data_IF_550299107148
#
_entry.id   IF_550299107148
#
_cell.length_a   1.000
_cell.length_b   1.000
_cell.length_c   1.000
_cell.angle_alpha   90.00
_cell.angle_beta   90.00
_cell.angle_gamma   90.00
#
_symmetry.space_group_name_H-M   'P 1'
#
loop_
_entity.id
_entity.type
_entity.pdbx_description
1 polymer ?
#
# COMPACT_ATOMS: atom_id res chain seq x y z
N UNK A 1 -6.10 -40.35 41.36
CA UNK A 1 -6.21 -39.58 40.51
C UNK A 1 -5.98 -38.34 41.47
N UNK A 2 -4.69 -37.63 41.22
CA UNK A 2 -4.01 -36.66 42.30
C UNK A 2 -4.40 -35.35 41.77
N UNK A 3 -5.77 -34.34 42.10
CA UNK A 3 -5.88 -33.47 41.68
C UNK A 3 -4.92 -32.04 41.83
N UNK A 4 -4.62 -31.85 40.54
CA UNK A 4 -3.76 -30.66 40.01
C UNK A 4 -4.58 -29.34 39.77
N UNK A 5 -3.60 -28.28 40.97
CA UNK A 5 -4.37 -27.07 40.78
C UNK A 5 -3.62 -26.34 39.47
N UNK A 6 -4.63 -25.14 38.91
CA UNK A 6 -4.48 -24.37 37.85
C UNK A 6 -3.01 -23.05 38.16
N UNK A 7 -2.90 -23.05 38.91
CA UNK A 7 -1.67 -22.10 39.46
C UNK A 7 -1.60 -21.23 38.51
N UNK A 8 -0.10 -20.51 38.24
CA UNK A 8 0.32 -19.19 37.70
C UNK A 8 0.37 -19.06 36.19
N UNK A 9 -0.77 -20.43 35.91
CA UNK A 9 -0.38 -20.44 33.68
C UNK A 9 -1.90 -19.50 33.32
N UNK A 10 -3.05 -19.73 33.79
CA UNK A 10 -3.83 -18.54 34.00
C UNK A 10 -3.04 -17.13 33.93
N UNK A 11 -2.58 -16.69 35.31
CA UNK A 11 -2.31 -15.60 34.90
C UNK A 11 -1.13 -14.65 33.69
N UNK A 12 -0.51 -16.10 33.84
CA UNK A 12 0.71 -15.82 32.51
C UNK A 12 0.30 -15.14 31.40
N UNK A 13 -0.84 -15.97 31.14
CA UNK A 13 -2.15 -15.89 30.12
C UNK A 13 -2.32 -14.55 29.59
N UNK A 14 -3.31 -14.17 30.84
CA UNK A 14 -3.89 -13.08 30.65
C UNK A 14 -2.75 -11.70 30.84
N UNK A 15 -1.66 -11.85 31.51
CA UNK A 15 -0.61 -11.02 31.70
C UNK A 15 -0.12 -10.62 29.67
N UNK A 16 -0.07 -11.62 29.01
CA UNK A 16 -0.04 -11.69 27.52
C UNK A 16 -0.55 -10.88 27.20
N UNK A 17 -2.07 -11.14 27.07
CA UNK A 17 -2.92 -10.26 26.39
C UNK A 17 -2.90 -9.07 26.70
N UNK A 18 -3.10 -8.73 28.09
CA UNK A 18 -3.13 -7.12 28.34
C UNK A 18 -1.99 -6.43 27.89
N UNK A 19 -0.83 -7.09 28.11
CA UNK A 19 0.11 -6.52 27.01
C UNK A 19 0.18 -5.85 25.81
N UNK A 20 -0.93 -6.73 25.27
CA UNK A 20 -1.17 -6.66 23.72
C UNK A 20 -2.58 -5.46 23.78
N UNK A 21 -2.59 -5.74 24.67
CA UNK A 21 -3.95 -4.47 24.79
C UNK A 21 -3.98 -3.29 25.76
N UNK A 22 -2.52 -2.87 25.63
CA UNK A 22 -1.97 -1.64 26.92
C UNK A 22 -2.57 -0.26 26.23
N UNK A 23 -2.75 -0.04 24.62
CA UNK A 23 -3.21 1.07 23.91
C UNK A 23 -4.31 1.02 24.19
N UNK A 24 -5.67 -0.15 24.06
CA UNK A 24 -6.70 0.13 23.29
C UNK A 24 -7.66 0.97 25.07
N UNK A 25 -8.22 1.52 24.61
CA UNK A 25 -9.20 2.61 25.16
C UNK A 25 -10.24 1.87 25.85
N UNK A 26 -10.29 2.22 27.61
CA UNK A 26 -11.72 2.55 28.52
C UNK A 26 -11.03 0.56 29.12
N UNK A 27 -12.62 -0.10 28.79
CA UNK A 27 -12.43 -1.39 29.16
C UNK A 27 -11.97 -2.18 28.31
N UNK A 28 -11.38 -2.05 27.29
CA UNK A 28 -10.75 -2.76 26.51
C UNK A 28 -9.55 -3.39 26.51
N UNK A 29 -8.62 -2.54 27.63
CA UNK A 29 -7.26 -2.21 28.47
C UNK A 29 -7.08 -3.12 29.49
N UNK A 30 -8.71 -2.84 30.28
CA UNK A 30 -9.03 -3.20 31.89
C UNK A 30 -9.37 -4.39 32.10
N UNK A 31 -10.79 -4.46 31.10
CA UNK A 31 -11.50 -6.31 31.45
C UNK A 31 -10.93 -7.13 30.67
N UNK A 32 -10.61 -8.17 31.07
CA UNK A 32 -9.85 -9.43 30.62
C UNK A 32 -10.44 -9.90 29.00
N UNK A 33 -11.85 -9.91 29.67
CA UNK A 33 -13.08 -10.87 28.87
C UNK A 33 -12.92 -9.55 27.42
N UNK A 34 -13.10 -8.50 27.78
CA UNK A 34 -13.04 -7.83 26.73
C UNK A 34 -11.73 -7.30 25.66
N UNK A 35 -10.65 -7.53 26.39
CA UNK A 35 -9.76 -7.31 25.85
C UNK A 35 -9.21 -8.50 25.36
N UNK A 36 -9.74 -9.20 25.62
CA UNK A 36 -9.56 -11.07 24.63
C UNK A 36 -9.93 -10.92 23.50
N UNK A 37 -11.24 -10.81 23.35
CA UNK A 37 -12.09 -10.47 22.01
C UNK A 37 -11.92 -9.04 21.23
N UNK A 38 -11.66 -8.09 22.02
CA UNK A 38 -10.81 -7.10 21.52
C UNK A 38 -9.42 -7.38 20.24
N UNK A 39 -8.33 -8.43 21.24
CA UNK A 39 -7.37 -9.10 20.48
C UNK A 39 -7.95 -9.24 19.48
N UNK A 40 -8.61 -10.36 19.57
CA UNK A 40 -9.31 -11.22 18.49
C UNK A 40 -9.68 -10.37 17.10
N UNK A 41 -10.60 -9.44 17.07
CA UNK A 41 -11.09 -8.77 16.34
C UNK A 41 -9.52 -8.00 15.69
N UNK A 42 -9.02 -7.30 16.42
CA UNK A 42 -8.11 -6.59 15.79
C UNK A 42 -7.25 -7.31 14.65
N UNK A 43 -6.56 -8.43 15.62
CA UNK A 43 -5.67 -9.57 14.37
C UNK A 43 -6.59 -9.94 13.15
N UNK A 44 -7.69 -10.03 13.19
CA UNK A 44 -8.47 -10.01 12.34
C UNK A 44 -8.54 -8.96 10.90
N UNK A 45 -8.79 -7.65 11.41
CA UNK A 45 -8.59 -6.65 10.67
C UNK A 45 -7.05 -6.66 10.32
N UNK A 46 -6.23 -6.58 11.08
CA UNK A 46 -4.78 -6.38 10.59
C UNK A 46 -4.58 -7.47 9.56
N UNK A 47 -5.49 -8.94 9.88
CA UNK A 47 -4.53 -9.53 8.62
C UNK A 47 -5.77 -9.19 7.12
N UNK A 48 -6.92 -9.04 7.32
CA UNK A 48 -7.62 -8.49 6.12
C UNK A 48 -7.27 -7.15 5.78
N UNK A 49 -6.65 -6.51 6.53
CA UNK A 49 -6.16 -4.90 6.20
C UNK A 49 -4.85 -5.22 5.26
N UNK A 50 -3.63 -5.81 5.35
CA UNK A 50 -2.55 -6.05 5.12
C UNK A 50 -2.54 -6.33 3.38
N UNK A 51 -3.92 -7.60 2.98
CA UNK A 51 -4.06 -7.57 1.71
C UNK A 51 -5.01 -6.26 0.90
N UNK A 52 -5.77 -5.24 1.98
CA UNK A 52 -6.21 -4.15 1.49
C UNK A 52 -5.46 -3.12 1.06
N UNK A 53 -4.56 -3.01 1.90
CA UNK A 53 -3.29 -1.67 1.76
C UNK A 53 -2.64 -2.31 0.40
N UNK A 54 -2.35 -3.01 -0.41
CA UNK A 54 -1.72 -3.57 -1.78
C UNK A 54 -2.75 -2.70 -2.41
N UNK A 55 -4.21 -2.91 -2.70
CA UNK A 55 -4.92 -1.89 -3.54
C UNK A 55 -5.47 -0.62 -3.22
N UNK A 56 -5.16 -0.15 -1.61
CA UNK A 56 -5.17 1.09 -1.55
C UNK A 56 -4.33 1.71 -2.07
N UNK A 57 -2.98 1.43 -2.12
CA UNK A 57 -1.52 1.87 -2.65
C UNK A 57 -1.84 2.13 -4.15
N UNK A 58 -2.08 0.73 -4.78
CA UNK A 58 -2.60 1.03 -5.62
C UNK A 58 -3.31 2.04 -6.53
N UNK A 59 -4.35 2.18 -6.15
CA UNK A 59 -5.50 3.15 -6.26
C UNK A 59 -4.88 4.42 -6.01
N UNK A 60 -3.77 4.73 -4.77
CA UNK A 60 -3.48 6.29 -4.76
C UNK A 60 -2.82 6.66 -6.03
N UNK A 61 -1.63 5.26 -6.46
CA UNK A 61 -0.49 5.60 -7.65
C UNK A 61 -1.62 5.78 -8.96
N UNK A 62 -2.34 5.38 -8.70
CA UNK A 62 -3.13 5.83 -10.28
C UNK A 62 -3.81 7.26 -10.29
N UNK A 63 -4.50 7.43 -8.49
CA UNK A 63 -4.84 8.86 -8.63
C UNK A 63 -3.73 9.77 -9.10
N UNK A 64 -2.55 9.63 -8.56
CA UNK A 64 -1.59 10.53 -8.41
C UNK A 64 -0.99 10.89 -10.45
N UNK A 65 -0.87 9.46 -10.68
CA UNK A 65 -0.18 9.15 -12.11
C UNK A 65 -1.58 10.18 -12.90
N UNK A 66 -2.71 9.66 -12.91
CA UNK A 66 -4.04 10.60 -13.54
C UNK A 66 -4.06 12.69 -13.57
N UNK A 67 -3.56 12.67 -12.06
CA UNK A 67 -3.43 13.92 -11.86
C UNK A 67 -2.43 14.68 -12.68
N UNK A 68 -1.33 14.42 -12.35
CA UNK A 68 -0.04 14.65 -13.20
C UNK A 68 -0.15 14.69 -14.94
N UNK A 69 -1.06 13.43 -15.45
CA UNK A 69 -1.28 13.16 -16.69
C UNK A 69 -1.94 14.58 -17.24
N UNK A 70 -3.11 14.96 -16.72
CA UNK A 70 -4.17 15.80 -16.67
C UNK A 70 -3.78 17.27 -17.12
N UNK A 71 -2.51 17.79 -16.37
CA UNK A 71 -1.97 19.06 -15.86
C UNK A 71 -0.84 19.23 -17.03
N UNK A 72 -0.50 18.19 -17.50
CA UNK A 72 0.44 18.55 -18.77
C UNK A 72 -0.74 18.02 -20.44
N UNK A 73 -1.29 19.44 -20.76
CA UNK A 73 -1.98 20.15 -21.49
C UNK A 73 -1.90 18.95 -23.09
N UNK A 74 -1.49 17.96 -23.59
CA UNK A 74 -1.68 17.16 -24.61
C UNK A 74 -2.20 16.06 -23.90
N UNK A 75 -3.74 16.02 -24.34
CA UNK A 75 -4.70 15.29 -23.97
C UNK A 75 -4.33 13.87 -23.64
N UNK A 76 -4.04 13.08 -22.75
CA UNK A 76 -3.61 11.84 -21.95
C UNK A 76 -4.51 11.69 -21.31
N UNK A 77 -5.65 10.75 -21.16
CA UNK A 77 -6.24 10.29 -20.06
C UNK A 77 -4.98 8.98 -19.43
N UNK A 78 -5.00 8.53 -18.23
CA UNK A 78 -4.34 7.59 -17.90
C UNK A 78 -4.26 6.34 -18.58
N UNK A 79 -5.68 6.07 -18.85
CA UNK A 79 -5.32 4.80 -19.86
C UNK A 79 -4.51 4.44 -20.80
N UNK A 80 -4.63 5.93 -21.68
CA UNK A 80 -4.11 6.36 -22.84
C UNK A 80 -2.26 6.24 -22.84
N UNK A 81 -1.72 6.92 -21.22
CA UNK A 81 -0.46 6.98 -20.73
C UNK A 81 -0.08 5.48 -21.19
N UNK A 82 -0.51 4.43 -19.91
CA UNK A 82 -0.56 3.02 -19.82
C UNK A 82 -0.49 2.21 -20.90
N UNK A 83 -1.70 2.70 -21.77
CA UNK A 83 -1.54 1.79 -23.38
C UNK A 83 0.07 1.66 -23.98
N UNK A 84 0.43 3.39 -24.25
CA UNK A 84 1.19 3.79 -24.74
C UNK A 84 2.73 3.22 -24.01
N UNK A 85 2.73 3.26 -23.20
CA UNK A 85 4.14 2.50 -21.72
C UNK A 85 3.80 0.71 -21.96
N UNK A 86 3.22 0.34 -22.42
CA UNK A 86 2.88 -1.28 -22.79
C UNK A 86 3.75 -1.37 -24.39
N UNK A 87 3.27 -0.31 -25.17
CA UNK A 87 3.03 -0.35 -26.48
C UNK A 87 4.71 -0.24 -26.92
N UNK A 88 5.27 0.53 -26.29
CA UNK A 88 6.85 0.87 -26.39
C UNK A 88 7.68 -0.10 -25.24
N UNK A 89 6.97 -1.19 -24.51
CA UNK A 89 7.80 -2.08 -24.07
C UNK A 89 8.51 -1.76 -22.81
N UNK A 90 7.92 -0.80 -22.22
CA UNK A 90 8.38 0.35 -20.76
C UNK A 90 7.51 -0.78 -19.77
N UNK A 91 8.31 -1.47 -19.00
CA UNK A 91 8.00 -2.49 -17.77
C UNK A 91 7.85 -1.98 -16.72
N UNK A 92 7.54 -0.13 -16.32
CA UNK A 92 7.83 0.69 -15.23
C UNK A 92 6.47 0.28 -14.73
N UNK A 93 6.51 0.27 -13.11
CA UNK A 93 5.91 -0.16 -12.13
C UNK A 93 4.88 1.24 -11.84
N UNK A 94 3.62 1.20 -11.77
CA UNK A 94 2.98 2.66 -10.93
C UNK A 94 3.47 2.98 -10.21
N UNK A 95 3.90 2.58 -9.04
CA UNK A 95 4.51 2.72 -7.70
C UNK A 95 5.94 3.51 -8.11
N UNK A 96 6.57 3.00 -8.86
CA UNK A 96 7.84 4.35 -9.21
C UNK A 96 7.38 5.20 -10.14
N UNK A 97 6.62 4.90 -11.38
CA UNK A 97 5.89 6.16 -12.25
C UNK A 97 4.93 7.64 -10.98
N UNK A 98 4.21 6.92 -10.32
CA UNK A 98 3.75 7.92 -9.26
C UNK A 98 4.90 8.66 -8.38
N UNK A 99 5.94 8.02 -8.14
CA UNK A 99 7.56 8.55 -7.40
C UNK A 99 7.46 9.76 -8.40
N UNK A 100 8.01 9.39 -9.43
CA UNK A 100 8.56 9.81 -10.45
C UNK A 100 7.90 11.44 -10.77
N UNK A 101 6.79 11.02 -11.12
CA UNK A 101 5.58 12.00 -11.26
C UNK A 101 4.76 13.07 -9.94
N UNK A 102 6.08 12.54 -8.71
CA UNK A 102 5.64 13.52 -7.44
C UNK A 102 7.14 14.38 -7.57
N UNK A 103 8.33 13.33 -7.66
CA UNK A 103 9.88 13.89 -7.57
C UNK A 103 10.28 15.30 -8.41
N UNK A 104 10.12 14.60 -9.37
CA UNK A 104 10.18 15.45 -11.00
C UNK A 104 9.60 15.77 -12.16
N UNK A 105 8.61 16.23 -11.90
CA UNK A 105 8.21 16.36 -13.28
C UNK A 105 8.78 16.42 -14.61
N UNK A 106 9.70 17.48 -14.69
CA UNK A 106 10.02 17.37 -15.89
C UNK A 106 11.03 15.94 -16.58
N UNK A 107 11.43 15.09 -15.76
CA UNK A 107 11.96 13.55 -16.04
C UNK A 107 10.18 12.97 -16.42
N UNK A 108 9.23 13.46 -15.85
CA UNK A 108 7.70 12.48 -15.83
C UNK A 108 7.49 12.85 -18.02
N UNK A 109 7.85 14.47 -17.92
CA UNK A 109 7.34 14.94 -18.87
C UNK A 109 8.10 14.63 -20.05
N UNK A 110 9.51 14.12 -20.19
CA UNK A 110 10.58 13.35 -20.51
C UNK A 110 10.18 12.32 -21.12
N UNK A 111 9.45 10.85 -20.64
CA UNK A 111 9.29 9.73 -20.51
C UNK A 111 8.19 9.97 -21.45
N UNK A 112 6.48 11.09 -21.37
CA UNK A 112 5.43 11.15 -22.08
C UNK A 112 5.58 11.71 -23.04
N UNK A 113 7.26 12.62 -23.62
CA UNK A 113 7.32 13.20 -24.57
C UNK A 113 8.19 12.14 -25.88
N UNK A 114 8.96 11.07 -25.24
CA UNK A 114 9.73 10.19 -26.11
C UNK A 114 8.34 8.72 -25.92
N UNK A 115 7.52 8.92 -25.35
CA UNK A 115 5.72 8.00 -25.83
C UNK A 115 5.53 8.44 -26.96
N UNK A 116 5.26 9.77 -26.85
CA UNK A 116 4.50 10.11 -28.08
C UNK A 116 5.05 10.06 -29.54
N UNK A 117 6.37 10.14 -29.95
CA UNK A 117 7.59 9.79 -31.04
C UNK A 117 7.99 9.03 -30.50
N UNK A 118 7.38 7.59 -31.41
CA UNK A 118 8.59 6.60 -31.18
C UNK A 118 9.44 6.21 -32.08
N UNK A 119 9.36 7.21 -33.31
CA UNK A 119 10.22 7.36 -34.87
C UNK A 119 11.46 8.21 -34.08
N UNK A 120 11.49 8.97 -33.10
CA UNK A 120 13.22 9.15 -32.96
C UNK A 120 13.74 8.33 -31.68
N UNK A 121 14.25 7.15 -32.14
CA UNK A 121 15.82 6.70 -31.81
C UNK A 121 16.56 7.57 -32.51
N UNK A 122 17.11 8.15 -31.84
CA UNK A 122 18.69 8.72 -32.23
C UNK A 122 19.43 7.12 -32.03
N UNK A 123 19.50 7.13 -33.22
CA UNK A 123 20.73 6.14 -34.14
C UNK A 123 21.40 5.54 -32.79
N UNK A 124 21.86 4.98 -32.53
CA UNK A 124 22.92 4.51 -31.92
C UNK A 124 24.07 3.98 -33.11
N UNK A 125 24.54 5.21 -33.14
CA UNK A 125 25.92 5.32 -34.44
C UNK A 125 26.99 5.34 -33.49
N UNK A 126 27.34 4.00 -33.01
CA UNK A 126 28.50 3.87 -32.37
C UNK A 126 28.74 2.00 -33.45
#
# INVERSE_FOLDING_TARGET
>A
MTRVKRGYTARKRQKKIRSFASTFMRAHSILTRTSTQQRIRALVSSHRDRNRRKRDFRRLWITRINAVTREDRVSYSYSRCIHNLYKQQLLLNRKILAQIALSNNNFFDMILFKIINPENHPSIKK
#
